data_IF_048061788572
#
_entry.id   IF_048061788572
#
_cell.length_a   1.000
_cell.length_b   1.000
_cell.length_c   1.000
_cell.angle_alpha   90.00
_cell.angle_beta   90.00
_cell.angle_gamma   90.00
#
_symmetry.space_group_name_H-M   'P 1'
#
loop_
_entity.id
_entity.type
_entity.pdbx_description
1 polymer ?
#
# COMPACT_ATOMS: atom_id res chain seq x y z
N UNK A 1 -5.91 -8.91 12.70
CA UNK A 1 -4.82 -8.51 11.86
C UNK A 1 -5.41 -9.22 10.19
N UNK A 2 -6.01 -8.15 9.58
CA UNK A 2 -6.55 -8.49 8.31
C UNK A 2 -5.47 -8.90 7.67
N UNK A 3 -5.31 -10.16 7.11
CA UNK A 3 -4.63 -10.87 6.23
C UNK A 3 -5.19 -10.67 4.81
N UNK A 4 -4.94 -9.30 4.31
CA UNK A 4 -4.87 -9.08 3.27
C UNK A 4 -5.31 -10.03 1.69
N UNK A 5 -6.44 -10.52 1.51
CA UNK A 5 -7.08 -11.48 0.84
C UNK A 5 -7.16 -10.71 -0.86
N UNK A 6 -6.48 -10.50 -1.82
CA UNK A 6 -7.19 -10.12 -2.82
C UNK A 6 -8.05 -10.86 -3.33
N UNK A 7 -9.35 -9.92 -3.85
CA UNK A 7 -10.93 -10.44 -3.91
C UNK A 7 -11.60 -10.25 -3.10
N UNK A 8 -11.37 -9.54 -1.75
CA UNK A 8 -12.48 -9.55 -0.72
C UNK A 8 -13.23 -8.39 -0.73
N UNK A 9 -13.16 -7.73 -1.64
CA UNK A 9 -14.31 -6.52 -1.85
C UNK A 9 -13.37 -5.18 -1.07
N UNK A 10 -12.76 -5.32 -0.64
CA UNK A 10 -11.91 -4.05 0.06
C UNK A 10 -10.22 -3.91 -0.43
N UNK A 11 -10.20 -2.18 -0.92
CA UNK A 11 -8.44 -1.88 -1.67
C UNK A 11 -7.83 -1.67 -0.64
N UNK A 12 -7.04 -2.49 -0.89
CA UNK A 12 -6.08 -2.29 0.45
C UNK A 12 -4.65 -1.78 -0.01
N UNK A 13 -4.43 -0.95 0.03
CA UNK A 13 -3.20 -0.05 -1.06
C UNK A 13 -1.88 -0.03 -0.06
N UNK A 14 -2.10 -0.48 1.46
CA UNK A 14 -0.74 -0.80 2.22
C UNK A 14 -0.48 -1.74 1.88
N UNK A 15 -1.28 -3.09 1.68
CA UNK A 15 -0.56 -3.91 1.51
C UNK A 15 -0.65 -4.47 -0.43
N UNK A 16 0.03 -3.56 -0.65
CA UNK A 16 0.02 -3.51 -2.44
C UNK A 16 -0.73 -3.88 -3.23
N UNK A 17 -2.09 -3.66 -3.21
CA UNK A 17 -2.98 -3.91 -3.63
C UNK A 17 -3.34 -2.62 -4.36
N UNK A 18 -3.40 -2.80 -5.87
CA UNK A 18 -3.47 -1.28 -6.71
C UNK A 18 -5.02 -1.46 -7.08
N UNK A 19 -5.92 -2.51 -7.23
CA UNK A 19 -7.35 -3.02 -7.49
C UNK A 19 -8.36 -3.99 -6.71
N UNK A 20 -9.58 -3.72 -6.94
CA UNK A 20 -10.08 -4.83 -5.95
C UNK A 20 -11.00 -5.54 -7.53
N UNK A 21 -10.77 -6.76 -7.70
CA UNK A 21 -11.59 -7.27 -8.71
C UNK A 21 -13.14 -7.06 -8.93
N UNK A 22 -14.00 -7.29 -7.87
CA UNK A 22 -14.91 -7.30 -7.37
C UNK A 22 -15.82 -5.99 -7.70
N UNK A 23 -15.10 -4.79 -7.62
CA UNK A 23 -15.52 -3.42 -7.52
C UNK A 23 -14.63 -3.05 -8.56
N UNK A 24 -13.92 -3.66 -9.86
CA UNK A 24 -13.30 -2.96 -10.98
C UNK A 24 -14.21 -2.87 -11.51
N UNK A 25 -14.02 -1.16 -12.46
CA UNK A 25 -15.04 -0.78 -13.61
C UNK A 25 -14.49 -1.89 -14.85
N UNK A 26 -14.95 -2.80 -15.46
CA UNK A 26 -14.59 -3.48 -16.90
C UNK A 26 -14.48 -2.66 -18.12
N UNK A 27 -14.83 -1.47 -18.17
CA UNK A 27 -14.97 -0.33 -19.14
C UNK A 27 -13.74 0.26 -19.31
N UNK A 28 -12.84 0.08 -18.23
CA UNK A 28 -11.08 0.67 -18.29
C UNK A 28 -10.62 0.06 -19.32
N UNK A 29 -9.37 0.73 -20.22
CA UNK A 29 -8.46 0.12 -20.77
C UNK A 29 -7.70 -1.00 -20.10
N UNK A 30 -7.35 -1.20 -18.95
CA UNK A 30 -6.93 -2.18 -18.27
C UNK A 30 -7.67 -3.09 -17.78
N UNK A 31 -7.44 -4.15 -16.90
CA UNK A 31 -8.03 -5.14 -15.98
C UNK A 31 -7.60 -5.05 -14.86
N UNK A 32 -8.13 -5.71 -13.94
CA UNK A 32 -7.50 -5.71 -12.34
C UNK A 32 -7.56 -7.35 -12.54
N UNK A 33 -6.88 -7.97 -12.33
CA UNK A 33 -6.26 -9.31 -12.00
C UNK A 33 -5.33 -9.67 -11.19
N UNK A 34 -5.59 -10.51 -9.88
CA UNK A 34 -4.72 -10.53 -8.58
C UNK A 34 -4.45 -9.63 -8.08
N UNK A 35 -5.49 -8.53 -8.03
CA UNK A 35 -5.00 -7.13 -7.23
C UNK A 35 -3.92 -6.17 -8.18
N UNK A 36 -3.72 -6.63 -9.36
CA UNK A 36 -2.86 -5.81 -9.85
C UNK A 36 -3.88 -5.78 -11.29
N UNK A 37 -3.31 -4.27 -11.55
CA UNK A 37 -3.56 -3.50 -12.86
C UNK A 37 -2.83 -4.27 -14.14
N UNK A 38 -3.74 -5.27 -15.22
CA UNK A 38 -3.27 -5.50 -16.60
C UNK A 38 -3.52 -4.71 -17.32
N UNK A 39 -2.41 -4.14 -17.88
CA UNK A 39 -2.92 -3.39 -19.02
C UNK A 39 -2.84 -4.26 -20.72
N UNK A 40 -3.90 -3.96 -21.54
CA UNK A 40 -3.76 -4.69 -22.54
C UNK A 40 -2.82 -4.07 -23.40
N UNK A 41 -2.09 -2.77 -23.44
CA UNK A 41 -1.18 -2.08 -24.62
C UNK A 41 0.10 -2.25 -24.18
N UNK A 42 0.53 -3.02 -22.80
CA UNK A 42 1.93 -3.12 -22.49
C UNK A 42 2.76 -3.85 -23.36
N UNK A 43 3.87 -3.43 -23.42
CA UNK A 43 4.97 -3.44 -24.53
C UNK A 43 5.35 -2.61 -25.51
N UNK A 44 4.48 -1.44 -25.69
CA UNK A 44 4.29 -0.66 -26.74
C UNK A 44 5.24 0.99 -26.71
N UNK A 45 5.84 0.45 -25.28
CA UNK A 45 6.89 1.67 -25.20
C UNK A 45 6.12 3.19 -24.82
N UNK A 46 4.95 3.19 -24.51
CA UNK A 46 3.96 3.84 -23.54
C UNK A 46 3.60 3.42 -22.46
N UNK A 47 3.62 4.62 -21.70
CA UNK A 47 3.58 4.38 -19.83
C UNK A 47 2.05 4.39 -20.14
N UNK A 48 0.70 3.86 -20.73
CA UNK A 48 -0.60 3.73 -20.19
C UNK A 48 -0.75 4.07 -19.32
N UNK A 49 -2.49 4.29 -19.17
CA UNK A 49 -3.74 3.78 -18.23
C UNK A 49 -3.42 2.61 -17.16
N UNK A 50 -3.19 2.29 -16.39
CA UNK A 50 -2.87 0.88 -15.67
C UNK A 50 -1.30 0.39 -15.68
N UNK A 51 -0.46 0.53 -16.08
CA UNK A 51 0.56 0.66 -15.91
C UNK A 51 1.70 1.28 -15.05
N UNK A 52 2.85 0.97 -14.34
CA UNK A 52 3.89 1.50 -13.50
C UNK A 52 5.20 1.88 -14.56
N UNK A 53 5.39 0.79 -15.85
CA UNK A 53 6.50 1.51 -16.54
C UNK A 53 6.03 0.84 -18.26
N UNK A 54 6.55 0.81 -19.10
CA UNK A 54 6.71 0.23 -19.98
C UNK A 54 7.32 0.92 -21.15
N UNK A 55 8.45 -0.12 -21.26
CA UNK A 55 10.01 -0.21 -22.20
C UNK A 55 9.64 -1.34 -22.85
N UNK A 56 8.61 -1.22 -23.68
CA UNK A 56 8.25 -2.16 -24.85
C UNK A 56 8.93 -3.41 -24.76
N UNK A 57 9.83 -3.67 -26.05
CA UNK A 57 10.74 -4.37 -25.94
C UNK A 57 12.10 -4.81 -25.23
N UNK A 58 12.27 -3.82 -24.17
CA UNK A 58 13.06 -4.14 -23.51
C UNK A 58 12.75 -4.50 -21.70
N UNK A 59 11.37 -4.95 -21.75
CA UNK A 59 10.65 -5.61 -20.53
C UNK A 59 10.75 -6.55 -20.27
N UNK A 60 11.16 -7.39 -19.31
CA UNK A 60 11.96 -8.27 -18.96
C UNK A 60 11.55 -8.89 -17.66
N UNK A 61 11.93 -10.16 -17.39
CA UNK A 61 11.93 -10.89 -16.16
C UNK A 61 13.40 -11.05 -15.30
N UNK A 62 14.25 -10.59 -16.04
CA UNK A 62 15.23 -10.34 -15.44
C UNK A 62 15.36 -9.68 -14.23
N UNK A 63 16.18 -9.96 -12.84
CA UNK A 63 16.50 -9.53 -11.55
C UNK A 63 16.66 -7.92 -11.61
N UNK A 64 16.13 -7.01 -11.12
CA UNK A 64 15.73 -5.67 -10.69
C UNK A 64 15.78 -4.91 -12.72
N UNK A 65 14.92 -5.60 -13.42
CA UNK A 65 14.13 -5.38 -14.38
C UNK A 65 13.79 -3.90 -14.17
N UNK A 66 14.04 -2.80 -14.57
CA UNK A 66 13.35 -1.54 -14.64
C UNK A 66 11.84 -1.58 -14.90
N UNK A 67 11.35 -2.72 -15.82
CA UNK A 67 9.87 -3.29 -16.17
C UNK A 67 9.41 -4.47 -16.18
N UNK A 68 8.62 -4.86 -15.78
CA UNK A 68 8.53 -6.63 -16.02
C UNK A 68 7.54 -6.45 -17.27
N UNK A 69 7.20 -8.21 -18.14
CA UNK A 69 6.61 -7.95 -19.05
C UNK A 69 5.44 -7.59 -18.68
N UNK A 70 4.32 -7.42 -17.58
CA UNK A 70 3.23 -7.29 -17.23
C UNK A 70 3.11 -5.86 -16.92
N UNK A 71 4.13 -5.01 -17.33
CA UNK A 71 4.18 -2.89 -16.94
C UNK A 71 4.12 -3.02 -15.81
N UNK A 72 4.77 -4.02 -14.88
CA UNK A 72 4.83 -3.73 -13.26
C UNK A 72 5.67 -3.43 -13.20
N UNK A 73 6.30 -2.67 -11.86
CA UNK A 73 7.63 -2.69 -11.62
C UNK A 73 7.93 -4.04 -10.45
N UNK A 74 8.63 -4.31 -10.53
CA UNK A 74 9.57 -5.69 -9.48
C UNK A 74 9.39 -5.21 -7.86
N UNK A 75 8.55 -6.67 -7.70
CA UNK A 75 7.52 -6.43 -6.49
C UNK A 75 7.98 -7.72 -5.42
N UNK A 76 7.50 -7.27 -4.06
CA UNK A 76 7.89 -8.96 -3.49
C UNK A 76 6.41 -9.83 -3.74
N UNK A 77 6.93 -11.04 -4.24
CA UNK A 77 5.50 -11.94 -4.06
C UNK A 77 5.69 -11.73 -6.37
N UNK A 78 6.59 -11.86 -6.89
CA UNK A 78 6.42 -11.72 -8.27
C UNK A 78 7.21 -12.49 -8.99
N UNK A 79 7.65 -13.71 -7.99
CA UNK A 79 8.15 -15.21 -8.68
C UNK A 79 9.81 -14.41 -9.26
N UNK A 80 10.32 -13.10 -9.22
CA UNK A 80 11.68 -12.88 -9.60
C UNK A 80 12.42 -12.15 -8.65
N UNK A 81 13.19 -13.16 -7.70
CA UNK A 81 14.17 -12.46 -6.61
C UNK A 81 15.13 -11.42 -7.41
N UNK A 82 14.73 -10.51 -6.75
CA UNK A 82 15.40 -8.90 -6.74
C UNK A 82 16.24 -8.76 -6.13
N UNK A 83 17.15 -7.42 -6.28
CA UNK A 83 18.71 -7.48 -4.95
C UNK A 83 17.97 -7.01 -3.50
N UNK A 84 17.13 -6.67 -3.88
CA UNK A 84 16.40 -6.30 -2.27
C UNK A 84 15.47 -6.78 -1.67
N UNK A 85 15.48 -8.23 -2.52
CA UNK A 85 14.94 -9.37 -1.49
C UNK A 85 15.70 -10.16 -1.22
N UNK A 86 15.06 -11.17 0.00
CA UNK A 86 16.11 -12.25 0.77
C UNK A 86 15.52 -13.77 0.13
N UNK A 87 14.19 -13.60 -0.31
CA UNK A 87 13.56 -14.58 -1.03
C UNK A 87 12.36 -13.97 -1.70
N UNK A 88 11.90 -14.79 -2.84
CA UNK A 88 10.51 -14.39 -3.37
C UNK A 88 9.78 -16.02 -3.53
N UNK A 89 8.72 -16.33 -3.51
CA UNK A 89 7.96 -17.36 -3.65
C UNK A 89 6.76 -17.31 -4.40
N UNK A 90 6.47 -16.22 -4.86
CA UNK A 90 5.62 -15.98 -5.97
C UNK A 90 4.28 -15.49 -4.84
N UNK A 91 4.11 -14.94 -4.00
CA UNK A 91 3.36 -14.32 -3.24
C UNK A 91 4.07 -13.47 -2.25
N UNK A 92 2.83 -13.11 -1.22
CA UNK A 92 2.78 -12.38 0.32
C UNK A 92 2.43 -12.85 1.08
N UNK A 93 1.88 -13.89 1.12
CA UNK A 93 1.36 -15.00 2.58
C UNK A 93 2.58 -15.37 3.35
N UNK A 94 2.83 -14.94 4.63
CA UNK A 94 3.79 -15.26 5.28
C UNK A 94 3.13 -16.47 6.17
N UNK A 95 4.76 -17.21 6.75
CA UNK A 95 4.33 -18.73 7.32
C UNK A 95 4.34 -19.66 6.37
N UNK A 96 4.97 -19.30 5.20
CA UNK A 96 5.45 -20.16 3.94
C UNK A 96 6.94 -20.42 4.02
N UNK A 97 7.66 -19.78 4.47
CA UNK A 97 9.58 -19.42 3.82
C UNK A 97 9.46 -18.19 3.94
N UNK A 98 8.73 -17.18 3.23
CA UNK A 98 9.18 -16.03 2.60
C UNK A 98 7.68 -14.56 2.86
N UNK A 99 8.43 -13.71 4.08
CA UNK A 99 7.40 -12.96 4.51
C UNK A 99 6.65 -12.43 3.36
N UNK A 100 5.52 -11.58 3.65
CA UNK A 100 5.16 -10.21 3.07
C UNK A 100 6.15 -9.22 2.23
N UNK A 101 7.22 -8.76 3.13
CA UNK A 101 8.38 -8.30 2.36
C UNK A 101 9.37 -8.73 2.49
N UNK A 102 9.35 -10.07 1.59
CA UNK A 102 10.51 -10.75 0.83
C UNK A 102 11.72 -10.92 1.76
N UNK A 103 11.44 -10.93 3.09
CA UNK A 103 12.44 -11.67 4.32
C UNK A 103 12.54 -13.11 4.28
N UNK A 104 13.66 -13.74 4.30
CA UNK A 104 13.33 -14.96 5.14
C UNK A 104 12.57 -15.62 6.15
N UNK A 105 12.09 -16.07 6.36
CA UNK A 105 10.89 -16.67 7.19
C UNK A 105 11.72 -17.26 8.34
N UNK A 106 11.99 -17.14 9.38
CA UNK A 106 13.05 -18.50 9.97
C UNK A 106 11.86 -19.55 11.00
N UNK A 107 11.60 -20.22 9.85
CA UNK A 107 10.73 -21.40 10.30
C UNK A 107 11.50 -22.34 11.32
N UNK A 108 10.92 -21.90 12.69
CA UNK A 108 11.73 -22.87 13.32
C UNK A 108 10.61 -24.20 13.24
N UNK A 109 11.61 -25.46 13.17
CA UNK A 109 10.89 -26.64 12.91
C UNK A 109 10.82 -26.84 14.33
N UNK A 110 9.90 -26.61 14.78
CA UNK A 110 9.42 -27.30 15.81
C UNK A 110 8.95 -28.96 15.77
N UNK A 111 10.31 -29.61 14.91
CA UNK A 111 10.18 -31.23 15.54
C UNK A 111 9.23 -31.47 16.48
N UNK A 112 8.12 -31.37 16.18
CA UNK A 112 7.08 -31.83 17.56
C UNK A 112 7.37 -33.45 17.74
N UNK A 113 8.75 -34.26 17.33
CA UNK A 113 8.91 -35.52 18.41
C UNK A 113 10.71 -35.73 18.22
N UNK A 114 11.53 -34.20 18.50
CA UNK A 114 12.46 -34.60 18.86
C UNK A 114 12.79 -33.11 20.13
N UNK A 115 13.37 -34.11 21.01
CA UNK A 115 13.68 -32.76 22.07
C UNK A 115 15.78 -32.80 21.45
N UNK A 116 15.87 -32.14 20.56
CA UNK A 116 17.08 -31.64 20.13
C UNK A 116 17.65 -31.00 20.74
N UNK A 117 18.40 -30.77 22.22
CA UNK A 117 19.56 -30.40 23.00
C UNK A 117 20.53 -29.75 21.88
N UNK A 118 19.82 -28.57 21.59
CA UNK A 118 20.81 -27.49 20.88
C UNK A 118 21.05 -26.64 21.99
N UNK A 119 22.13 -27.24 23.00
CA UNK A 119 22.88 -26.73 24.04
C UNK A 119 23.43 -25.05 23.39
N UNK A 120 22.74 -23.85 23.41
CA UNK A 120 23.25 -22.41 23.77
C UNK A 120 24.22 -22.77 24.74
N UNK A 121 25.47 -23.07 24.07
CA UNK A 121 27.18 -22.64 25.06
C UNK A 121 26.47 -21.15 24.86
N UNK A 122 25.77 -20.23 26.26
CA UNK A 122 26.71 -19.74 26.31
C UNK A 122 27.91 -19.60 26.89
N UNK A 123 29.17 -19.45 26.19
CA UNK A 123 30.39 -18.81 26.68
C UNK A 123 30.50 -17.82 26.50
N UNK A 124 29.66 -17.44 28.38
CA UNK A 124 30.42 -16.71 29.12
C UNK A 124 31.42 -16.81 29.80
N UNK A 125 32.85 -16.60 29.18
CA UNK A 125 34.02 -16.81 29.85
C UNK A 125 34.28 -15.97 31.21
N UNK A 126 34.28 -16.01 32.58
CA UNK A 126 35.00 -15.47 33.27
C UNK A 126 36.18 -14.85 33.63
N UNK A 127 36.23 -13.63 32.86
CA UNK A 127 37.88 -13.47 33.00
C UNK A 127 38.29 -12.38 34.30
N UNK A 128 38.97 -12.48 35.27
CA UNK A 128 39.49 -12.34 35.93
C UNK A 128 40.92 -11.71 36.50
N UNK A 129 41.41 -11.02 36.73
CA UNK A 129 42.15 -9.57 36.15
C UNK A 129 43.26 -9.66 36.64
N UNK A 130 44.15 -8.54 35.52
CA UNK A 130 45.59 -7.73 35.68
C UNK A 130 46.41 -8.98 34.28
N UNK A 131 47.56 -8.11 33.83
CA UNK A 131 48.06 -6.56 34.02
C UNK A 131 48.60 -6.11 32.56
N UNK A 132 48.63 -5.32 32.77
CA UNK A 132 49.72 -4.07 31.78
C UNK A 132 50.29 -4.99 30.70
N UNK A 133 50.08 -4.31 29.33
CA UNK A 133 51.42 -3.69 28.32
C UNK A 133 50.20 -2.97 27.50
N UNK A 134 50.87 -1.49 27.31
CA UNK A 134 50.34 -0.68 26.20
C UNK A 134 50.38 -0.69 24.54
N UNK A 135 49.08 -0.52 24.12
CA UNK A 135 49.24 0.16 22.64
C UNK A 135 48.13 1.08 22.52
N UNK A 136 48.28 2.47 22.32
CA UNK A 136 48.15 3.40 22.33
C UNK A 136 46.59 3.79 21.42
N UNK A 137 45.59 3.92 21.77
CA UNK A 137 44.61 4.45 21.03
C UNK A 137 44.74 6.23 20.73
N UNK A 138 44.48 6.72 19.34
CA UNK A 138 44.41 7.69 19.71
C UNK A 138 43.46 8.57 19.96
N UNK A 139 43.58 9.52 20.73
CA UNK A 139 42.36 10.04 21.23
C UNK A 139 41.78 10.88 19.87
N UNK A 140 40.01 10.60 19.76
CA UNK A 140 39.77 11.43 19.32
C UNK A 140 39.26 13.04 19.89
N UNK A 141 39.34 13.70 19.86
CA UNK A 141 38.75 15.15 20.69
C UNK A 141 36.77 14.73 20.75
N UNK A 142 36.56 14.68 22.00
CA UNK A 142 35.03 14.58 22.57
C UNK A 142 35.18 16.42 22.06
N UNK A 143 34.62 17.13 21.34
CA UNK A 143 33.72 18.28 21.35
C UNK A 143 32.25 18.31 22.13
N UNK A 144 32.01 19.32 23.03
CA UNK A 144 30.76 19.81 23.94
C UNK A 144 29.94 20.11 22.56
N UNK A 145 29.26 19.64 21.71
CA UNK A 145 28.00 20.45 21.18
C UNK A 145 26.90 20.05 22.23
N UNK A 146 26.54 21.14 23.01
CA UNK A 146 25.40 22.01 23.50
C UNK A 146 24.62 22.47 22.23
N UNK A 147 23.57 21.39 22.03
CA UNK A 147 22.11 21.74 21.21
C UNK A 147 21.59 22.97 21.86
N UNK A 148 21.43 23.62 21.15
CA UNK A 148 20.46 25.07 21.88
C UNK A 148 18.81 24.30 21.23
N UNK A 149 17.76 24.11 22.41
CA UNK A 149 16.40 23.71 21.70
C UNK A 149 16.06 24.87 21.17
N UNK A 150 15.87 24.94 19.87
CA UNK A 150 14.88 25.31 19.58
C UNK A 150 13.66 24.76 19.37
N UNK A 151 12.56 25.64 19.92
CA UNK A 151 11.18 25.18 19.87
C UNK A 151 10.36 25.37 18.82
N UNK A 152 10.42 24.13 18.27
CA UNK A 152 9.33 24.26 17.47
C UNK A 152 7.81 24.69 17.97
N UNK A 153 7.50 25.56 16.75
CA UNK A 153 5.76 26.19 17.30
C UNK A 153 5.10 24.77 17.39
N UNK A 154 4.49 24.23 17.94
CA UNK A 154 3.24 23.40 17.95
C UNK A 154 2.26 23.89 16.97
N UNK A 155 2.15 23.27 15.61
CA UNK A 155 1.46 23.90 14.76
C UNK A 155 0.21 23.21 15.17
N UNK A 156 -0.74 24.17 16.16
CA UNK A 156 -1.91 23.91 16.78
C UNK A 156 -3.13 24.07 15.20
N UNK A 157 -3.31 22.60 14.74
CA UNK A 157 -4.20 21.97 13.85
C UNK A 157 -5.39 22.37 14.97
N UNK A 158 -5.62 23.42 13.97
CA UNK A 158 -7.46 24.39 14.29
C UNK A 158 -8.49 23.02 13.68
N UNK A 159 -9.09 22.44 14.85
CA UNK A 159 -10.16 22.08 13.76
C UNK A 159 -11.21 22.96 13.46
N UNK A 160 -11.33 22.93 11.79
CA UNK A 160 -12.00 23.77 10.83
C UNK A 160 -13.35 23.30 11.51
N UNK A 161 -14.26 23.65 12.52
CA UNK A 161 -15.13 23.92 12.66
C UNK A 161 -16.63 24.40 11.43
N UNK A 162 -16.22 23.18 10.69
CA UNK A 162 -17.46 24.11 9.17
C UNK A 162 -18.46 23.56 10.39
N UNK A 163 -19.14 24.37 10.37
CA UNK A 163 -21.02 24.28 11.11
C UNK A 163 -21.62 23.14 10.03
N UNK A 164 -21.84 22.28 10.65
CA UNK A 164 -23.26 21.79 9.72
C UNK A 164 -24.07 22.40 9.72
N UNK A 165 -24.82 22.77 8.45
CA UNK A 165 -26.01 23.13 8.27
C UNK A 165 -27.11 22.10 9.03
N UNK A 166 -27.93 22.53 9.60
CA UNK A 166 -28.53 21.47 10.66
C UNK A 166 -29.53 21.06 10.29
N UNK A 167 -29.00 19.82 9.93
CA UNK A 167 -29.92 18.61 9.41
C UNK A 167 -30.94 18.29 10.18
N UNK A 168 -32.11 18.88 10.18
CA UNK A 168 -33.08 18.79 11.59
C UNK A 168 -33.69 17.34 11.13
N UNK A 169 -32.86 16.23 11.74
CA UNK A 169 -33.84 15.03 11.80
C UNK A 169 -35.62 14.66 12.05
N UNK A 170 -35.87 14.48 10.94
CA UNK A 170 -36.87 13.83 10.43
C UNK A 170 -36.79 12.60 9.84
N UNK A 171 -36.74 11.33 10.14
CA UNK A 171 -37.16 10.55 9.18
C UNK A 171 -38.51 11.16 8.41
N UNK A 172 -38.97 9.29 7.27
CA UNK A 172 -39.88 9.73 6.60
C UNK A 172 -40.92 9.87 6.87
N UNK A 173 -41.29 11.00 7.24
CA UNK A 173 -42.54 11.58 7.73
C UNK A 173 -42.67 13.24 7.58
N UNK A 174 -42.59 13.87 6.60
CA UNK A 174 -42.59 15.31 5.88
C UNK A 174 -42.82 15.49 5.02
N UNK A 175 -44.42 15.47 4.36
CA UNK A 175 -45.32 15.88 3.63
C UNK A 175 -45.45 17.42 3.52
N UNK A 176 -44.52 17.85 2.58
CA UNK A 176 -45.51 19.38 2.83
C UNK A 176 -45.91 20.02 0.93
N UNK A 177 -47.20 20.20 1.17
CA UNK A 177 -48.11 20.10 0.00
C UNK A 177 -48.16 21.73 -0.03
N UNK A 178 -47.64 22.47 -1.53
CA UNK A 178 -47.60 23.61 -2.02
C UNK A 178 -48.77 23.50 -3.36
N UNK A 179 -49.69 24.18 -2.69
CA UNK A 179 -50.90 24.38 -3.65
C UNK A 179 -51.01 25.66 -4.08
N UNK A 180 -51.47 25.81 -5.42
CA UNK A 180 -52.44 26.79 -5.66
C UNK A 180 -52.00 28.61 -6.70
N UNK A 181 -52.34 28.81 -7.50
CA UNK A 181 -52.18 30.48 -8.00
C UNK A 181 -52.10 30.80 -9.25
N UNK A 182 -52.58 30.36 -10.41
CA UNK A 182 -53.38 30.91 -11.44
C UNK A 182 -52.68 32.70 -12.50
N UNK A 183 -52.19 32.36 -13.36
CA UNK A 183 -53.05 33.41 -14.39
C UNK A 183 -53.33 33.02 -15.47
N UNK A 184 -54.60 33.71 -15.67
CA UNK A 184 -55.15 33.82 -16.96
C UNK A 184 -54.76 34.44 -18.08
N UNK A 185 -55.38 34.13 -19.04
CA UNK A 185 -55.63 35.18 -20.17
C UNK A 185 -54.93 34.66 -21.64
N UNK A 186 -55.41 34.07 -22.32
CA UNK A 186 -56.37 34.47 -23.95
C UNK A 186 -55.69 34.94 -25.08
N UNK A 187 -56.15 34.19 -26.17
CA UNK A 187 -55.59 34.10 -27.69
C UNK A 187 -55.94 33.56 -28.53
N UNK A 188 -57.19 33.52 -29.06
CA UNK A 188 -58.49 33.33 -30.15
C UNK A 188 -58.01 33.32 -31.21
N UNK A 189 -58.27 32.11 -31.87
CA UNK A 189 -59.00 31.68 -33.28
C UNK A 189 -58.41 31.21 -34.19
N UNK A 190 -58.73 30.73 -35.04
CA UNK A 190 -59.15 30.44 -36.41
C UNK A 190 -58.09 29.78 -37.34
N UNK A 191 -57.87 28.59 -38.27
CA UNK A 191 -59.00 28.21 -39.29
C UNK A 191 -58.97 26.92 -39.44
N UNK A 192 -59.95 26.27 -39.53
CA UNK A 192 -59.94 25.05 -39.79
C UNK A 192 -59.97 25.06 -41.91
N UNK A 193 -59.07 24.66 -42.92
CA UNK A 193 -59.38 24.07 -44.15
C UNK A 193 -58.02 22.91 -44.10
N UNK A 194 -58.40 21.50 -44.70
CA UNK A 194 -59.35 21.55 -45.46
C UNK A 194 -59.75 19.67 -45.09
#
# INVERSE_FOLDING_TARGET
LEIGICGDGILQRLLGEQCEQSTHNPTLPYSCLRCRFVSRSCGDGHTDLGEECDRGNLNSTSPNANCRPDCSLGRCGDSILDSFEQCDDGNRIGNDGCDAYCVKEISVLVQKDAILETGYENQVTPQQPNSLAAHQFAQFPFAPYQMPYQQLPYAQLQPFMQQLPQTTESGPAAVVVVASGMAAGWGWVRRRRK
#
